data_IF_211568326430
#
_entry.id   IF_211568326430
#
_cell.length_a   1.000
_cell.length_b   1.000
_cell.length_c   1.000
_cell.angle_alpha   90.00
_cell.angle_beta   90.00
_cell.angle_gamma   90.00
#
_symmetry.space_group_name_H-M   'P 1'
#
loop_
_entity.id
_entity.type
_entity.pdbx_description
1 polymer ?
#
# COMPACT_ATOMS: atom_id res chain seq x y z
N UNK A 1 -51.14 16.93 -14.72
CA UNK A 1 -49.71 16.28 -15.67
C UNK A 1 -48.61 16.73 -15.46
N UNK A 2 -47.66 15.33 -15.39
CA UNK A 2 -46.52 14.84 -15.43
C UNK A 2 -45.51 15.97 -14.69
N UNK A 3 -44.41 15.90 -13.93
CA UNK A 3 -43.81 14.97 -13.48
C UNK A 3 -43.10 15.16 -12.48
N UNK A 4 -42.67 13.90 -11.58
CA UNK A 4 -41.72 13.86 -10.14
C UNK A 4 -40.52 14.15 -10.90
N UNK A 5 -39.07 14.55 -10.13
CA UNK A 5 -37.61 14.12 -10.02
C UNK A 5 -37.10 15.19 -8.84
N UNK A 6 -36.67 14.64 -7.65
CA UNK A 6 -35.94 13.77 -7.39
C UNK A 6 -35.91 14.01 -5.26
N UNK A 7 -36.33 12.41 -4.29
CA UNK A 7 -35.95 13.41 -3.22
C UNK A 7 -34.60 12.23 -2.95
N UNK A 8 -33.44 13.07 -2.33
CA UNK A 8 -32.30 12.74 -1.70
C UNK A 8 -32.32 11.82 -1.11
N UNK A 9 -31.93 10.51 -1.29
CA UNK A 9 -31.73 9.16 -0.20
C UNK A 9 -30.34 9.89 0.90
N UNK A 10 -30.91 9.85 2.01
CA UNK A 10 -29.63 9.65 2.96
C UNK A 10 -28.99 8.77 2.63
N UNK A 11 -27.68 8.91 2.56
CA UNK A 11 -26.25 7.54 2.72
C UNK A 11 -26.37 7.59 4.17
N UNK A 12 -26.52 6.29 4.60
CA UNK A 12 -25.86 5.65 6.10
C UNK A 12 -24.94 5.15 6.10
N UNK A 13 -23.74 5.61 5.66
CA UNK A 13 -22.40 4.41 5.86
C UNK A 13 -21.60 5.28 7.22
N UNK A 14 -21.63 5.98 7.92
CA UNK A 14 -21.02 6.71 9.24
C UNK A 14 -20.95 5.61 10.46
N UNK A 15 -21.77 5.21 10.38
CA UNK A 15 -21.95 4.31 11.80
C UNK A 15 -21.26 2.99 11.93
N UNK A 16 -20.41 2.43 10.76
CA UNK A 16 -19.66 1.07 11.48
C UNK A 16 -18.35 1.06 12.06
N UNK A 17 -17.50 1.85 11.77
CA UNK A 17 -16.50 2.68 12.41
C UNK A 17 -16.35 2.50 14.28
N UNK A 18 -17.47 3.43 14.17
CA UNK A 18 -17.52 4.26 15.83
C UNK A 18 -17.54 2.84 16.75
N UNK A 19 -18.59 1.60 16.60
CA UNK A 19 -18.41 0.54 16.85
C UNK A 19 -17.45 -0.36 17.44
N UNK A 20 -16.23 -0.36 16.97
CA UNK A 20 -14.66 -0.72 17.55
C UNK A 20 -14.05 0.11 18.69
N UNK A 21 -14.61 0.80 19.22
CA UNK A 21 -13.74 1.66 20.00
C UNK A 21 -14.32 1.00 21.58
N UNK A 22 -13.61 0.06 21.70
CA UNK A 22 -14.08 -1.18 22.90
C UNK A 22 -12.36 -1.16 24.02
N UNK A 23 -12.54 -0.93 25.28
CA UNK A 23 -11.69 -0.91 26.51
C UNK A 23 -10.61 -2.15 26.50
N UNK A 24 -9.47 -2.24 26.59
CA UNK A 24 -8.49 -3.23 27.47
C UNK A 24 -7.55 -2.17 28.10
N UNK A 25 -7.95 -2.29 29.67
CA UNK A 25 -6.79 -2.44 30.59
C UNK A 25 -5.87 -3.39 30.20
N UNK A 26 -4.51 -2.50 30.63
CA UNK A 26 -3.47 -3.10 30.99
C UNK A 26 -2.09 -3.53 30.26
N UNK A 27 -2.18 -2.80 29.20
CA UNK A 27 -1.49 -2.79 28.13
C UNK A 27 -0.73 -1.44 27.70
N UNK A 28 -0.09 -0.59 28.04
CA UNK A 28 0.15 1.05 27.66
C UNK A 28 0.04 0.83 25.87
N UNK A 29 -1.35 1.47 25.28
CA UNK A 29 -1.54 1.52 24.00
C UNK A 29 -0.56 2.25 23.16
N UNK A 30 -0.52 1.86 21.77
CA UNK A 30 -0.11 2.76 21.36
C UNK A 30 -1.26 3.16 20.00
N UNK A 31 -1.44 5.09 20.17
CA UNK A 31 -1.96 5.56 19.34
C UNK A 31 -1.59 5.86 17.85
N UNK A 32 -2.67 5.07 16.91
CA UNK A 32 -2.38 4.73 15.58
C UNK A 32 -3.51 6.36 14.83
N UNK A 33 -2.90 6.87 13.67
CA UNK A 33 -4.02 7.74 13.29
C UNK A 33 -4.62 6.69 12.31
N UNK A 34 -5.53 6.90 12.21
CA UNK A 34 -6.51 6.32 11.12
C UNK A 34 -7.36 6.72 10.03
N UNK A 35 -7.05 6.57 9.57
CA UNK A 35 -7.65 7.52 7.89
C UNK A 35 -9.05 6.24 7.08
N UNK A 36 -9.81 6.60 6.96
CA UNK A 36 -10.97 5.60 6.78
C UNK A 36 -10.95 5.15 5.24
N UNK A 37 -10.55 6.40 4.81
CA UNK A 37 -10.70 7.04 3.23
C UNK A 37 -12.01 6.94 2.37
N UNK A 38 -11.89 6.37 1.34
CA UNK A 38 -13.10 7.07 0.02
C UNK A 38 -13.53 5.50 -0.45
N UNK A 39 -14.79 5.26 -1.07
CA UNK A 39 -15.36 4.16 -1.06
C UNK A 39 -15.10 2.60 -0.74
N UNK A 40 -14.87 1.65 -0.78
CA UNK A 40 -14.63 0.57 -0.14
C UNK A 40 -13.46 1.01 1.38
N UNK A 41 -12.91 2.16 1.10
CA UNK A 41 -12.32 2.09 2.34
C UNK A 41 -12.74 1.79 3.73
N UNK A 42 -14.19 2.68 3.93
CA UNK A 42 -14.54 2.92 5.26
C UNK A 42 -15.22 1.24 5.73
N UNK A 43 -15.41 0.62 4.89
CA UNK A 43 -15.22 -1.46 5.33
C UNK A 43 -13.70 -2.12 5.19
N UNK A 44 -13.33 -1.89 4.53
CA UNK A 44 -12.29 -3.02 4.89
C UNK A 44 -11.58 -1.91 5.94
N UNK A 45 -11.04 -0.93 6.43
CA UNK A 45 -10.81 -0.46 7.81
C UNK A 45 -11.22 -0.99 9.07
N UNK A 46 -12.70 -0.90 8.86
CA UNK A 46 -13.83 -1.67 10.04
C UNK A 46 -13.51 -2.84 10.16
N UNK A 47 -12.67 -3.75 8.85
CA UNK A 47 -12.47 -4.99 8.96
C UNK A 47 -11.34 -4.93 9.61
N UNK A 48 -9.99 -4.58 9.55
CA UNK A 48 -8.90 -4.46 10.47
C UNK A 48 -9.07 -4.00 11.95
N UNK A 49 -9.93 -3.23 11.91
CA UNK A 49 -10.51 -2.63 13.51
C UNK A 49 -10.74 -3.45 14.46
N UNK A 50 -12.02 -4.80 13.80
CA UNK A 50 -12.64 -5.14 14.57
C UNK A 50 -11.84 -7.05 14.34
N UNK A 51 -10.81 -7.07 13.74
CA UNK A 51 -9.54 -8.19 13.75
C UNK A 51 -8.92 -7.82 14.81
N UNK A 52 -8.55 -6.62 15.01
CA UNK A 52 -7.52 -6.07 16.22
C UNK A 52 -8.26 -6.10 17.14
N UNK A 53 -9.28 -6.04 17.13
CA UNK A 53 -9.84 -5.82 18.65
C UNK A 53 -9.87 -7.25 19.70
N UNK A 54 -10.33 -8.22 18.22
CA UNK A 54 -10.50 -9.60 18.61
C UNK A 54 -8.79 -10.35 18.83
N UNK A 55 -8.30 -9.91 18.33
CA UNK A 55 -6.67 -10.50 18.63
C UNK A 55 -5.98 -9.99 19.74
N UNK A 56 -6.84 -8.35 20.40
CA UNK A 56 -6.37 -8.06 21.71
C UNK A 56 -5.17 -7.26 21.40
N UNK A 57 -4.92 -6.50 20.23
CA UNK A 57 -3.75 -5.80 19.99
C UNK A 57 -3.65 -4.09 20.57
N UNK A 58 -2.65 -4.00 21.46
CA UNK A 58 -2.46 -2.83 22.41
C UNK A 58 -2.93 -1.37 21.25
N UNK A 59 -3.61 -1.13 20.79
CA UNK A 59 -3.62 -0.32 19.67
C UNK A 59 -5.15 0.49 20.14
N UNK A 60 -4.62 1.67 20.57
CA UNK A 60 -5.57 3.02 20.36
C UNK A 60 -5.67 3.76 18.64
N UNK A 61 -6.66 4.02 18.38
CA UNK A 61 -7.24 4.78 17.09
C UNK A 61 -7.92 6.04 17.40
N UNK A 62 -6.82 6.72 16.56
CA UNK A 62 -7.26 7.98 16.13
C UNK A 62 -7.81 8.51 14.88
N UNK A 63 -8.90 8.70 15.05
CA UNK A 63 -9.86 8.72 13.40
C UNK A 63 -10.16 9.52 13.21
N UNK A 64 -9.36 10.17 11.68
CA UNK A 64 -9.72 11.43 10.51
C UNK A 64 -10.33 10.15 9.73
N UNK A 65 -12.00 10.95 9.57
CA UNK A 65 -12.36 11.05 8.47
C UNK A 65 -12.33 11.71 7.29
N UNK A 66 -11.53 12.24 6.34
CA UNK A 66 -11.44 12.68 5.31
C UNK A 66 -12.35 12.33 4.02
N UNK A 67 -12.99 11.75 4.07
CA UNK A 67 -14.03 11.30 3.08
C UNK A 67 -15.16 12.11 2.47
N UNK A 68 -15.15 11.71 0.99
CA UNK A 68 -15.86 12.35 0.24
C UNK A 68 -15.15 13.83 -0.16
N UNK A 69 -13.90 13.58 -0.21
CA UNK A 69 -12.94 15.20 -0.64
C UNK A 69 -12.52 15.54 0.36
N UNK A 70 -13.14 15.52 1.67
CA UNK A 70 -12.49 16.60 2.79
C UNK A 70 -10.75 16.71 2.60
N UNK A 71 -10.19 18.60 2.49
CA UNK A 71 -8.78 18.51 2.31
C UNK A 71 -7.78 17.95 3.26
N UNK A 72 -6.67 17.65 2.95
CA UNK A 72 -5.89 17.55 4.22
C UNK A 72 -5.84 18.55 5.24
N UNK A 73 -6.36 18.02 6.65
CA UNK A 73 -5.89 19.23 7.76
C UNK A 73 -4.62 19.64 8.22
N UNK A 74 -4.18 21.10 8.55
CA UNK A 74 -2.86 20.12 9.68
C UNK A 74 -3.12 19.34 10.76
N UNK A 75 -4.52 19.59 11.05
CA UNK A 75 -4.61 18.71 12.47
C UNK A 75 -4.15 17.25 12.08
N UNK A 76 -4.66 16.73 11.14
CA UNK A 76 -4.57 15.55 10.75
C UNK A 76 -3.38 15.38 10.67
N UNK A 77 -2.05 16.23 9.75
CA UNK A 77 -0.74 15.95 9.54
C UNK A 77 0.00 16.33 10.79
N UNK A 78 -0.18 16.89 11.81
CA UNK A 78 -0.22 16.92 13.27
C UNK A 78 -0.19 15.69 14.39
N UNK A 79 -1.69 14.76 14.07
CA UNK A 79 -1.56 13.53 14.50
C UNK A 79 -0.73 12.48 13.75
N UNK A 80 -0.43 12.48 13.10
CA UNK A 80 0.62 11.85 12.07
C UNK A 80 2.29 11.90 12.96
N UNK A 81 2.37 13.37 12.53
CA UNK A 81 3.49 13.89 12.77
C UNK A 81 3.86 13.25 14.65
N UNK A 82 2.36 13.37 15.49
CA UNK A 82 3.03 13.21 16.53
C UNK A 82 2.80 11.80 17.02
N UNK A 83 1.82 10.98 16.48
CA UNK A 83 1.86 9.40 16.72
C UNK A 83 3.19 8.58 16.06
N UNK A 84 3.79 8.95 14.51
CA UNK A 84 4.40 8.36 14.13
C UNK A 84 4.11 7.60 12.98
N UNK A 85 2.87 7.08 13.01
CA UNK A 85 2.07 5.91 11.74
C UNK A 85 0.99 6.50 11.85
N UNK A 86 0.41 5.88 10.95
CA UNK A 86 -0.79 6.01 10.55
C UNK A 86 -0.87 4.69 9.32
N UNK A 87 -2.86 4.07 9.78
CA UNK A 87 -2.85 3.02 8.96
C UNK A 87 -4.33 3.89 8.07
N UNK A 88 -4.28 3.92 6.74
CA UNK A 88 -4.90 4.55 5.81
C UNK A 88 -5.69 3.58 4.39
N UNK A 89 -7.19 3.65 4.55
CA UNK A 89 -7.87 3.24 2.99
C UNK A 89 -7.66 3.70 1.78
N UNK A 90 -8.03 3.47 0.91
CA UNK A 90 -7.81 4.09 -0.54
C UNK A 90 -8.44 5.73 -0.40
N UNK A 91 -8.29 6.70 -0.90
CA UNK A 91 -8.50 8.16 -1.44
C UNK A 91 -8.80 8.28 -2.71
N UNK A 92 -9.90 8.91 -3.19
CA UNK A 92 -10.10 9.13 -4.07
C UNK A 92 -9.42 10.31 -4.66
N UNK A 93 -9.03 10.30 -5.86
CA UNK A 93 -8.67 11.29 -6.74
C UNK A 93 -8.91 11.71 -8.19
N UNK A 94 -9.72 12.81 -8.42
CA UNK A 94 -10.55 13.19 -9.59
C UNK A 94 -9.39 12.82 -10.69
N UNK A 95 -10.21 12.27 -11.86
CA UNK A 95 -9.37 11.98 -13.64
C UNK A 95 -10.19 13.27 -14.00
N UNK A 96 -9.25 14.31 -14.28
CA UNK A 96 -9.37 15.38 -15.55
C UNK A 96 -10.04 16.66 -14.64
N UNK A 97 -9.78 16.67 -13.41
CA UNK A 97 -9.42 17.81 -12.93
C UNK A 97 -8.56 18.28 -12.85
N UNK A 98 -7.45 19.41 -12.39
CA UNK A 98 -6.44 19.68 -12.47
C UNK A 98 -6.33 19.72 -11.30
N UNK A 99 -6.42 19.09 -10.32
CA UNK A 99 -6.33 19.00 -8.72
C UNK A 99 -5.65 18.60 -8.10
N UNK A 100 -4.83 18.44 -7.33
CA UNK A 100 -3.42 17.89 -6.83
C UNK A 100 -4.40 16.31 -6.45
N UNK A 101 -3.31 15.58 -6.53
CA UNK A 101 -3.98 14.39 -5.56
C UNK A 101 -3.58 14.26 -4.26
N UNK A 102 -4.75 14.10 -3.29
CA UNK A 102 -4.53 13.96 -1.58
C UNK A 102 -3.72 12.95 -1.33
N UNK A 103 -3.45 11.94 -2.00
CA UNK A 103 -2.61 10.76 -1.16
C UNK A 103 -0.94 11.78 -1.96
N UNK A 104 -0.95 11.97 -2.82
CA UNK A 104 0.69 13.51 -3.41
C UNK A 104 0.42 14.30 -2.49
N UNK A 105 -0.43 15.04 -1.41
CA UNK A 105 -0.24 16.02 -1.05
C UNK A 105 0.13 15.48 0.46
N UNK A 106 -0.67 14.51 1.10
CA UNK A 106 0.10 13.91 1.99
C UNK A 106 1.24 13.46 2.12
N UNK A 107 2.07 12.74 0.91
CA UNK A 107 3.14 12.05 0.52
C UNK A 107 4.11 13.57 0.72
N UNK A 108 3.54 14.36 0.54
CA UNK A 108 4.50 15.85 0.30
C UNK A 108 4.82 16.46 1.68
N UNK A 109 3.72 16.42 2.09
CA UNK A 109 3.42 17.11 3.90
C UNK A 109 4.16 16.41 4.93
N UNK A 110 4.31 15.35 4.56
CA UNK A 110 5.13 14.36 5.65
C UNK A 110 6.35 13.91 5.06
N UNK A 111 7.08 13.82 3.64
CA UNK A 111 7.56 13.71 2.62
C UNK A 111 8.05 11.99 2.91
N UNK A 112 7.23 11.52 2.68
CA UNK A 112 6.98 9.90 2.45
C UNK A 112 7.64 9.23 1.54
N UNK A 113 8.89 9.65 1.14
CA UNK A 113 9.50 9.21 0.00
C UNK A 113 10.07 8.22 -0.71
N UNK A 114 9.40 6.52 -0.08
CA UNK A 114 9.71 5.82 0.06
C UNK A 114 7.97 4.97 -0.08
N UNK A 115 7.51 4.01 -1.67
CA UNK A 115 6.72 3.60 -1.05
C UNK A 115 6.97 1.89 -1.43
N UNK A 116 6.75 0.88 -0.63
CA UNK A 116 7.39 -0.34 0.23
C UNK A 116 6.10 -0.85 -0.16
N UNK A 117 6.61 -2.09 -1.25
CA UNK A 117 4.74 -3.44 -1.96
C UNK A 117 5.44 -4.88 -1.99
N UNK A 118 5.78 -5.22 -0.87
CA UNK A 118 5.57 -6.82 -0.67
C UNK A 118 4.44 -7.52 -1.99
N UNK A 119 5.32 -8.25 -2.71
CA UNK A 119 4.46 -8.96 -4.23
C UNK A 119 4.52 -10.45 -3.75
N UNK A 120 4.27 -10.77 -2.93
CA UNK A 120 4.11 -12.34 -2.35
C UNK A 120 2.89 -13.45 -2.40
N UNK A 121 2.93 -14.48 -3.04
CA UNK A 121 1.98 -15.41 -3.19
C UNK A 121 1.40 -16.29 -1.48
N UNK A 122 0.22 -16.28 -1.47
CA UNK A 122 -0.49 -16.32 -0.43
C UNK A 122 -0.92 -17.64 -0.98
N UNK A 123 -0.79 -18.72 0.38
CA UNK A 123 -1.35 -20.25 0.11
C UNK A 123 -2.58 -20.27 0.28
N UNK A 124 -3.25 -20.89 -0.83
CA UNK A 124 -4.84 -21.33 -1.27
C UNK A 124 -5.29 -19.95 -1.84
N UNK A 125 -4.27 -19.04 -2.80
CA UNK A 125 -4.61 -18.56 -3.94
C UNK A 125 -4.31 -19.13 -5.19
N UNK A 126 -4.90 -19.62 -6.19
CA UNK A 126 -4.52 -19.45 -7.58
C UNK A 126 -4.26 -18.43 -8.14
N UNK A 127 -2.81 -18.21 -8.53
CA UNK A 127 -2.41 -17.24 -9.78
C UNK A 127 -2.08 -17.63 -11.00
N UNK A 128 -1.45 -17.29 -11.98
CA UNK A 128 -1.26 -17.45 -12.93
C UNK A 128 0.24 -18.62 -13.16
N UNK A 129 0.81 -18.16 -11.77
CA UNK A 129 2.36 -18.41 -11.44
C UNK A 129 2.19 -19.45 -10.75
N UNK A 130 1.63 -20.51 -10.98
CA UNK A 130 1.11 -21.87 -9.86
C UNK A 130 2.49 -22.92 -9.74
N UNK A 131 4.02 -22.83 -10.94
CA UNK A 131 4.66 -23.49 -10.93
C UNK A 131 6.24 -22.97 -10.21
N UNK A 132 5.99 -21.61 -10.25
CA UNK A 132 6.91 -20.71 -9.35
C UNK A 132 6.56 -20.14 -8.38
N UNK A 133 7.52 -19.84 -6.95
CA UNK A 133 6.79 -18.54 -6.42
C UNK A 133 7.33 -17.15 -6.37
N UNK A 134 6.46 -16.34 -6.73
CA UNK A 134 6.15 -15.14 -7.10
C UNK A 134 6.57 -14.32 -5.12
N UNK A 135 7.86 -13.94 -4.86
CA UNK A 135 8.21 -13.61 -3.25
C UNK A 135 9.41 -11.86 -3.87
N UNK A 136 8.39 -10.81 -4.14
CA UNK A 136 9.77 -10.22 -4.55
C UNK A 136 8.76 -8.79 -3.60
N UNK A 137 10.10 -7.95 -3.62
CA UNK A 137 9.45 -6.21 -2.89
C UNK A 137 9.80 -5.14 -3.68
N UNK A 138 8.90 -4.41 -4.38
CA UNK A 138 8.92 -3.47 -4.84
C UNK A 138 9.45 -1.90 -4.06
N UNK A 139 10.29 -1.46 -4.28
CA UNK A 139 10.75 -0.06 -3.55
C UNK A 139 10.39 1.08 -4.38
N UNK A 140 9.58 2.12 -4.20
CA UNK A 140 9.54 2.85 -5.18
C UNK A 140 10.05 4.61 -4.55
N UNK A 141 11.06 5.07 -5.59
CA UNK A 141 11.00 6.53 -5.16
C UNK A 141 9.21 7.48 -5.23
N UNK A 142 8.58 7.92 -4.12
CA UNK A 142 7.83 8.39 -3.84
C UNK A 142 7.29 10.48 -3.62
N UNK A 143 8.17 10.97 -3.86
CA UNK A 143 8.32 12.17 -3.95
C UNK A 143 8.64 12.76 -5.19
N UNK A 144 8.91 12.88 -5.85
CA UNK A 144 9.57 13.16 -7.39
C UNK A 144 9.70 12.38 -8.69
N UNK A 145 10.42 12.96 -9.36
CA UNK A 145 9.83 11.98 -11.18
C UNK A 145 8.92 12.89 -11.68
N UNK A 146 8.14 11.88 -12.70
CA UNK A 146 7.10 12.31 -13.40
C UNK A 146 5.78 12.76 -12.70
N UNK A 147 5.94 12.22 -11.03
CA UNK A 147 4.60 12.17 -10.50
C UNK A 147 5.38 13.67 -9.58
N UNK A 148 5.60 14.28 -10.04
CA UNK A 148 5.82 15.54 -9.45
C UNK A 148 5.07 16.93 -9.22
N UNK A 149 3.96 16.41 -10.90
CA UNK A 149 2.68 17.38 -11.34
C UNK A 149 3.01 18.72 -12.21
N UNK A 150 4.22 18.33 -12.43
CA UNK A 150 4.66 19.51 -12.95
C UNK A 150 4.70 19.96 -14.90
N UNK A 151 3.93 20.09 -15.12
CA UNK A 151 2.76 19.76 -16.34
C UNK A 151 2.59 21.77 -16.43
N UNK A 152 2.60 21.77 -18.05
CA UNK A 152 2.39 22.94 -18.92
C UNK A 152 1.86 23.00 -19.94
N UNK A 153 0.81 23.69 -20.74
CA UNK A 153 0.31 23.92 -22.38
C UNK A 153 1.59 24.61 -22.50
N UNK A 154 1.80 24.29 -23.65
CA UNK A 154 3.11 25.86 -24.60
C UNK A 154 1.93 26.50 -24.96
N UNK A 155 1.27 25.65 -26.29
CA UNK A 155 0.70 26.29 -26.87
C UNK A 155 -0.90 25.12 -27.15
N UNK A 156 -1.76 25.60 -28.09
CA UNK A 156 -3.23 24.95 -28.30
C UNK A 156 -2.32 23.32 -28.68
N UNK A 157 -2.96 22.31 -27.89
CA UNK A 157 -2.42 20.88 -28.05
C UNK A 157 -1.41 20.61 -27.95
N UNK A 158 -0.78 21.06 -27.32
CA UNK A 158 1.03 20.86 -26.80
C UNK A 158 0.94 21.08 -25.11
N UNK A 159 1.62 19.82 -24.73
CA UNK A 159 1.68 19.90 -23.25
C UNK A 159 2.82 19.41 -23.14
N UNK A 160 3.69 20.25 -22.04
CA UNK A 160 5.13 19.25 -21.29
C UNK A 160 4.53 18.69 -20.03
N UNK A 161 5.27 17.90 -19.66
CA UNK A 161 5.36 17.42 -18.06
C UNK A 161 7.27 17.20 -18.36
N UNK A 162 7.68 17.64 -16.88
CA UNK A 162 8.83 17.76 -16.52
C UNK A 162 9.10 16.89 -15.47
N UNK A 163 9.95 15.53 -15.42
CA UNK A 163 10.62 15.03 -14.89
C UNK A 163 11.56 15.42 -14.31
N UNK A 164 11.55 15.57 -12.81
CA UNK A 164 12.53 15.82 -12.12
C UNK A 164 13.53 14.48 -11.31
N UNK A 165 14.54 14.42 -11.44
CA UNK A 165 15.53 13.47 -10.73
C UNK A 165 16.43 14.05 -10.31
N UNK A 166 16.71 14.02 -8.72
CA UNK A 166 17.52 14.62 -8.43
C UNK A 166 18.38 13.56 -7.75
N UNK A 167 20.01 13.55 -7.04
CA UNK A 167 20.65 12.60 -6.88
C UNK A 167 20.46 12.07 -5.44
N UNK A 168 19.89 13.46 -4.65
CA UNK A 168 19.79 13.37 -3.03
C UNK A 168 18.56 11.94 -3.09
N UNK A 169 17.21 12.39 -3.52
CA UNK A 169 16.07 11.60 -3.63
C UNK A 169 16.68 10.17 -3.69
N UNK A 170 17.69 10.01 -4.93
CA UNK A 170 17.84 8.73 -5.52
C UNK A 170 19.11 7.48 -4.53
N UNK A 171 19.84 8.96 -4.11
CA UNK A 171 20.48 8.05 -2.79
C UNK A 171 19.81 7.95 -1.71
N UNK A 172 19.02 8.49 -1.16
CA UNK A 172 18.10 8.13 0.26
C UNK A 172 17.09 6.70 -0.30
N UNK A 173 16.48 6.83 -1.70
CA UNK A 173 15.68 5.38 -1.80
C UNK A 173 16.25 4.26 -2.07
N UNK A 174 17.34 4.59 -2.85
CA UNK A 174 18.48 3.37 -3.01
C UNK A 174 19.42 2.83 -1.67
N UNK A 175 19.58 3.78 -0.58
CA UNK A 175 20.41 3.27 0.49
C UNK A 175 18.92 2.56 1.42
N UNK A 176 17.87 3.57 1.55
CA UNK A 176 16.52 2.59 1.78
C UNK A 176 16.73 1.31 1.50
N UNK A 177 16.33 0.63 0.28
CA UNK A 177 16.41 -0.77 -0.42
C UNK A 177 17.41 -0.94 -0.14
N UNK A 178 18.68 -1.12 0.13
CA UNK A 178 19.39 -2.04 0.17
C UNK A 178 19.86 -2.42 1.89
N UNK A 179 19.45 -0.91 2.85
CA UNK A 179 18.77 -1.70 3.87
C UNK A 179 17.68 -2.21 4.79
N UNK A 180 16.80 -2.10 3.62
CA UNK A 180 15.60 -3.09 3.72
C UNK A 180 15.73 -4.73 3.37
N UNK A 181 16.15 -4.98 2.29
CA UNK A 181 16.88 -5.97 1.87
C UNK A 181 17.83 -6.40 2.71
N UNK A 182 18.82 -5.51 3.53
CA UNK A 182 19.36 -6.78 4.67
C UNK A 182 18.81 -6.87 6.03
N UNK A 183 17.78 -5.85 6.42
CA UNK A 183 16.91 -5.80 7.38
C UNK A 183 15.84 -6.87 6.92
N UNK A 184 15.18 -7.41 6.08
CA UNK A 184 14.85 -8.70 5.87
C UNK A 184 15.36 -9.87 5.10
N UNK A 185 16.66 -10.35 5.41
CA UNK A 185 17.45 -11.17 5.06
C UNK A 185 17.18 -11.42 3.29
N UNK A 186 17.08 -10.45 2.15
CA UNK A 186 16.97 -10.85 1.10
C UNK A 186 18.34 -10.49 0.81
N UNK A 187 18.82 -10.65 -0.57
CA UNK A 187 20.19 -11.15 -1.02
C UNK A 187 20.23 -10.52 -2.40
N UNK A 188 19.63 -9.58 -3.31
CA UNK A 188 19.30 -9.30 -4.45
C UNK A 188 18.47 -7.27 -4.16
N UNK A 189 19.19 -6.75 -4.79
CA UNK A 189 18.28 -5.59 -5.19
C UNK A 189 19.06 -5.10 -6.91
N UNK A 190 17.18 -4.87 -7.44
CA UNK A 190 17.35 -4.64 -8.65
C UNK A 190 17.46 -3.67 -9.20
N UNK A 191 18.00 -2.31 -9.51
CA UNK A 191 17.38 -1.00 -9.95
C UNK A 191 16.70 -1.18 -11.47
N UNK A 192 15.41 -0.81 -11.64
CA UNK A 192 14.46 -0.80 -12.70
C UNK A 192 14.75 0.87 -13.18
N UNK A 193 15.27 0.96 -14.57
CA UNK A 193 15.37 2.46 -15.07
C UNK A 193 14.90 2.16 -16.58
N UNK A 194 15.35 3.48 -17.36
CA UNK A 194 15.38 3.38 -18.72
C UNK A 194 16.13 4.27 -19.27
N UNK A 195 17.50 4.18 -18.43
CA UNK A 195 18.39 4.93 -19.08
C UNK A 195 19.05 5.28 -20.48
N UNK A 196 18.68 3.64 -21.09
CA UNK A 196 18.78 3.68 -22.37
C UNK A 196 18.25 4.87 -23.42
N UNK A 197 17.32 5.71 -22.60
CA UNK A 197 16.29 6.29 -23.52
C UNK A 197 16.88 8.55 -22.62
N UNK A 198 16.48 7.60 -21.35
CA UNK A 198 16.30 8.83 -20.74
C UNK A 198 17.78 9.28 -20.05
N UNK A 199 19.01 9.18 -20.79
CA UNK A 199 20.17 8.97 -20.45
C UNK A 199 20.61 9.99 -19.11
N UNK A 200 19.75 11.09 -19.10
CA UNK A 200 20.33 12.00 -18.04
C UNK A 200 19.64 12.01 -16.51
N UNK A 201 17.90 11.84 -16.55
CA UNK A 201 17.57 10.95 -15.58
C UNK A 201 17.57 10.51 -14.81
N UNK A 202 17.33 8.86 -15.47
CA UNK A 202 17.54 7.65 -15.38
C UNK A 202 19.14 7.41 -15.33
N UNK A 203 19.61 7.47 -16.00
CA UNK A 203 21.38 7.76 -16.06
C UNK A 203 21.87 8.19 -14.68
N UNK A 204 21.24 9.28 -13.88
CA UNK A 204 21.34 9.58 -12.66
C UNK A 204 21.07 8.88 -11.79
N UNK A 205 19.95 8.72 -11.55
CA UNK A 205 18.79 7.34 -10.91
C UNK A 205 20.39 6.09 -10.45
N UNK A 206 20.76 5.48 -12.12
CA UNK A 206 21.11 4.42 -12.13
C UNK A 206 22.72 4.44 -11.16
N UNK A 207 23.16 5.38 -11.99
CA UNK A 207 24.64 5.50 -11.23
C UNK A 207 24.84 6.18 -10.01
N UNK A 208 23.50 6.53 -9.67
CA UNK A 208 23.32 6.76 -7.99
C UNK A 208 23.50 4.87 -6.99
N UNK A 209 22.23 4.66 -7.78
CA UNK A 209 22.16 3.52 -7.43
C UNK A 209 23.10 2.14 -6.80
N UNK A 210 24.44 2.42 -8.15
CA UNK A 210 25.16 1.55 -8.51
C UNK A 210 26.31 2.34 -7.38
N UNK A 211 26.31 3.70 -7.30
CA UNK A 211 27.58 4.06 -6.10
C UNK A 211 26.78 3.52 -4.83
N UNK A 212 25.58 3.41 -4.68
CA UNK A 212 25.37 3.23 -3.09
C UNK A 212 25.46 1.69 -2.76
N UNK A 213 25.41 0.94 -3.98
CA UNK A 213 25.77 -0.48 -4.23
C UNK A 213 26.52 -0.79 -3.54
N UNK A 214 28.24 0.00 -3.75
CA UNK A 214 29.44 -0.53 -3.26
C UNK A 214 29.86 -0.42 -1.75
N UNK A 215 28.38 0.55 -1.10
CA UNK A 215 28.37 -0.25 0.23
C UNK A 215 28.08 -1.17 0.77
N UNK A 216 27.19 -2.03 0.49
CA UNK A 216 26.36 -3.03 0.54
C UNK A 216 26.94 -4.31 0.11
N UNK A 217 27.95 -4.69 0.20
CA UNK A 217 28.97 -5.74 -0.88
C UNK A 217 28.58 -7.14 -0.25
N UNK A 218 27.62 -7.13 0.48
CA UNK A 218 27.23 -8.80 0.85
C UNK A 218 25.60 -8.70 0.15
N UNK A 219 25.14 -7.58 -0.50
CA UNK A 219 24.07 -7.64 -1.56
C UNK A 219 24.15 -7.96 -2.83
N UNK A 220 23.66 -8.58 -3.47
CA UNK A 220 24.28 -9.11 -5.22
C UNK A 220 23.42 -7.42 -5.71
N UNK A 221 23.82 -6.56 -6.43
CA UNK A 221 23.19 -5.43 -7.44
C UNK A 221 23.47 -5.79 -8.43
N UNK A 222 22.08 -5.67 -9.71
CA UNK A 222 22.14 -5.84 -10.62
C UNK A 222 20.90 -4.48 -11.74
N UNK A 223 20.90 -4.34 -12.46
CA UNK A 223 19.85 -3.11 -13.12
C UNK A 223 19.06 -3.98 -14.06
N UNK A 224 18.23 -3.24 -14.71
CA UNK A 224 17.41 -4.12 -15.87
C UNK A 224 16.44 -2.85 -16.21
N UNK A 225 16.30 -3.00 -17.79
CA UNK A 225 15.62 -1.51 -18.71
C UNK A 225 13.95 -1.99 -18.16
N UNK A 226 13.17 -1.50 -18.09
CA UNK A 226 11.78 -1.07 -17.55
C UNK A 226 10.96 -2.37 -18.37
N UNK A 227 11.41 -2.18 -19.39
CA UNK A 227 10.44 -2.76 -20.93
C UNK A 227 11.06 -4.43 -20.37
N UNK A 228 12.23 -4.67 -20.34
CA UNK A 228 12.49 -5.98 -19.81
C UNK A 228 12.34 -6.25 -18.10
N UNK A 229 12.09 -5.63 -17.82
CA UNK A 229 11.85 -5.86 -16.40
C UNK A 229 10.40 -6.38 -16.21
N UNK A 230 8.87 -5.82 -17.32
CA UNK A 230 7.89 -5.97 -17.04
C UNK A 230 7.46 -7.11 -18.12
N UNK A 231 8.88 -7.62 -18.80
CA UNK A 231 8.01 -8.47 -19.85
C UNK A 231 8.72 -9.94 -18.67
N UNK A 232 10.10 -9.51 -17.68
CA UNK A 232 10.44 -10.89 -17.53
C UNK A 232 9.61 -11.07 -15.96
N UNK A 233 8.81 -10.13 -15.68
CA UNK A 233 8.15 -10.46 -14.17
C UNK A 233 6.88 -11.13 -14.76
N UNK A 234 6.06 -11.06 -16.00
CA UNK A 234 5.16 -11.72 -16.54
C UNK A 234 6.15 -13.53 -16.70
N UNK A 235 7.08 -13.60 -17.24
CA UNK A 235 7.71 -14.90 -17.60
C UNK A 235 8.15 -15.76 -16.60
N UNK A 236 9.37 -14.97 -15.38
CA UNK A 236 9.53 -15.56 -14.61
C UNK A 236 9.67 -14.51 -13.32
N UNK A 237 8.91 -14.52 -13.00
CA UNK A 237 9.22 -13.25 -11.60
C UNK A 237 9.77 -13.98 -10.73
N UNK A 238 10.32 -15.14 -10.55
CA UNK A 238 10.77 -15.65 -9.32
C UNK A 238 12.64 -15.36 -9.36
N UNK A 239 12.48 -14.39 -10.56
CA UNK A 239 14.06 -14.53 -10.75
C UNK A 239 14.07 -12.49 -9.85
N UNK A 240 13.33 -12.08 -9.01
CA UNK A 240 13.21 -10.64 -8.47
C UNK A 240 13.49 -10.93 -7.12
N UNK A 241 14.26 -9.94 -6.16
CA UNK A 241 14.09 -10.19 -4.87
C UNK A 241 13.85 -8.61 -4.30
N UNK A 242 14.74 -7.84 -4.30
CA UNK A 242 14.16 -6.11 -3.73
C UNK A 242 14.40 -5.48 -5.00
N UNK A 243 13.51 -5.38 -5.83
CA UNK A 243 13.47 -3.75 -6.68
C UNK A 243 13.38 -2.73 -6.61
N UNK A 244 14.13 -1.81 -7.05
CA UNK A 244 14.49 -0.24 -6.31
C UNK A 244 13.82 0.63 -7.82
N UNK A 245 12.95 1.79 -7.63
CA UNK A 245 12.43 1.98 -9.16
C UNK A 245 12.15 3.60 -8.70
N UNK A 246 12.46 4.39 -9.83
CA UNK A 246 11.95 6.20 -10.15
C UNK A 246 10.25 5.57 -9.99
N UNK A 247 9.85 6.96 -9.65
CA UNK A 247 8.17 7.02 -8.97
C UNK A 247 7.15 6.56 -10.26
N UNK A 248 7.44 6.90 -11.23
CA UNK A 248 6.40 5.92 -12.81
C UNK A 248 6.51 4.91 -12.35
N UNK A 249 7.89 4.08 -12.84
CA UNK A 249 7.88 2.70 -12.91
C UNK A 249 7.61 1.90 -11.73
N UNK A 250 7.97 2.41 -10.60
CA UNK A 250 7.35 1.58 -9.25
C UNK A 250 5.98 1.64 -9.49
N UNK A 251 4.89 2.43 -9.61
CA UNK A 251 3.83 2.07 -9.90
C UNK A 251 3.60 0.96 -11.02
N UNK A 252 3.88 0.97 -11.87
CA UNK A 252 3.67 0.23 -13.06
C UNK A 252 4.23 -1.56 -12.10
N UNK A 253 5.54 -1.60 -11.68
CA UNK A 253 5.72 -2.51 -11.11
C UNK A 253 5.03 -3.24 -9.92
N UNK A 254 4.38 -2.43 -9.47
CA UNK A 254 4.14 -2.71 -8.28
C UNK A 254 2.70 -3.07 -8.60
N UNK A 255 1.61 -2.85 -9.56
CA UNK A 255 0.48 -3.05 -10.39
C UNK A 255 0.62 -4.49 -10.73
N UNK A 256 1.62 -4.57 -11.56
CA UNK A 256 2.20 -6.25 -12.14
C UNK A 256 2.47 -6.94 -11.06
N UNK A 257 3.51 -6.58 -10.06
CA UNK A 257 3.44 -7.53 -8.66
C UNK A 257 2.10 -7.89 -8.14
N UNK A 258 1.27 -6.96 -7.49
CA UNK A 258 -0.03 -7.63 -7.72
C UNK A 258 -1.04 -8.19 -7.86
N UNK A 259 -0.87 -8.32 -9.34
CA UNK A 259 -1.81 -8.96 -10.20
C UNK A 259 -1.29 -10.27 -10.19
N UNK A 260 0.35 -10.31 -10.33
CA UNK A 260 1.17 -12.12 -10.07
C UNK A 260 0.52 -12.83 -8.87
N UNK A 261 0.30 -11.91 -7.78
CA UNK A 261 -0.88 -12.39 -6.52
C UNK A 261 -1.94 -13.12 -6.27
N UNK A 262 -2.43 -12.30 -7.24
CA UNK A 262 -3.80 -12.81 -7.38
C UNK A 262 -5.01 -11.18 -7.07
N UNK A 263 -4.01 -9.96 -7.58
CA UNK A 263 -4.70 -9.23 -7.61
C UNK A 263 -4.70 -8.13 -6.43
N UNK A 264 -4.55 -6.85 -6.72
CA UNK A 264 -4.66 -5.63 -5.95
C UNK A 264 -5.01 -5.82 -4.68
N UNK A 265 -6.34 -6.71 -4.41
CA UNK A 265 -6.88 -7.05 -2.78
C UNK A 265 -6.03 -7.74 -2.40
N UNK A 266 -4.91 -8.45 -2.68
CA UNK A 266 -4.09 -8.84 -1.63
C UNK A 266 -2.46 -8.52 -1.35
N UNK A 267 -2.70 -7.13 -1.75
CA UNK A 267 -1.34 -6.33 -1.66
C UNK A 267 -1.46 -5.36 -0.57
N UNK A 268 -0.86 -5.40 0.22
CA UNK A 268 -0.29 -4.34 1.64
C UNK A 268 1.01 -3.61 0.86
N UNK A 269 1.06 -2.60 1.75
CA UNK A 269 2.26 -1.52 1.73
C UNK A 269 2.06 -0.18 2.83
N UNK A 270 3.32 0.14 2.38
CA UNK A 270 3.57 1.45 3.51
C UNK A 270 4.19 2.64 2.59
N UNK A 271 3.97 3.91 2.94
CA UNK A 271 4.48 5.13 2.68
C UNK A 271 5.55 5.44 3.62
N UNK A 272 6.74 5.42 3.34
CA UNK A 272 7.93 5.91 4.45
C UNK A 272 8.75 6.92 4.04
N UNK A 273 8.72 7.92 5.03
CA UNK A 273 9.57 8.94 5.48
C UNK A 273 10.34 9.21 6.80
N UNK A 274 11.10 9.81 7.07
CA UNK A 274 11.79 10.01 8.02
C UNK A 274 11.39 10.16 9.71
N UNK A 275 10.11 10.84 9.29
CA UNK A 275 9.43 11.28 10.83
C UNK A 275 8.47 10.38 10.60
N UNK A 276 7.90 9.93 10.18
CA UNK A 276 6.45 9.16 10.14
C UNK A 276 5.91 7.76 8.99
N UNK A 277 5.51 7.01 9.01
CA UNK A 277 5.29 5.82 8.00
C UNK A 277 3.45 5.91 8.13
N UNK A 278 2.80 5.51 6.49
CA UNK A 278 1.55 5.81 6.24
C UNK A 278 1.58 3.97 5.78
N UNK A 279 0.90 2.89 6.98
CA UNK A 279 0.27 2.09 6.05
C UNK A 279 -1.08 2.16 5.13
N UNK A 280 -0.92 1.31 4.00
CA UNK A 280 -1.78 1.70 3.31
C UNK A 280 -2.00 0.12 1.94
N UNK A 281 -3.02 0.18 1.34
CA UNK A 281 -3.35 -1.07 0.52
C UNK A 281 -2.03 -0.47 -0.92
N UNK A 282 -0.96 -1.28 -0.87
CA UNK A 282 0.13 -1.60 -2.14
C UNK A 282 -0.26 -1.13 -3.48
N UNK A 283 -1.56 -1.37 -3.88
CA UNK A 283 -2.55 -1.13 -5.10
C UNK A 283 -3.73 -0.18 -4.58
N UNK A 284 -3.52 1.15 -5.20
CA UNK A 284 -4.71 1.96 -5.14
C UNK A 284 -5.29 1.94 -5.47
N UNK A 285 -6.65 1.04 -5.25
CA UNK A 285 -8.15 1.02 -5.91
C UNK A 285 -8.43 1.70 -4.60
N UNK A 286 -9.57 2.62 -4.80
CA UNK A 286 -10.45 2.56 -4.77
C UNK A 286 -12.14 2.30 -4.73
N UNK A 287 -12.10 1.50 -5.73
CA UNK A 287 -13.01 0.19 -6.12
C UNK A 287 -14.81 0.73 -6.01
N UNK A 288 -14.88 2.09 -6.20
CA UNK A 288 -16.02 2.83 -6.23
C UNK A 288 -17.46 1.77 -6.10
N UNK A 289 -17.31 1.34 -7.42
CA UNK A 289 -18.78 0.43 -7.58
C UNK A 289 -18.82 -0.61 -6.97
N UNK A 290 -18.38 -0.96 -5.67
CA UNK A 290 -18.67 -2.15 -4.84
C UNK A 290 -18.63 -1.66 -3.52
N UNK A 291 -18.27 -0.24 -3.76
CA UNK A 291 -18.21 0.30 -2.28
C UNK A 291 -19.94 -0.06 -1.53
N UNK A 292 -19.67 -0.09 -0.04
CA UNK A 292 -20.78 -0.26 0.48
C UNK A 292 -21.82 -1.67 0.21
N UNK A 293 -21.09 -2.61 -0.89
CA UNK A 293 -21.76 -3.63 -1.05
C UNK A 293 -21.30 -4.97 -0.28
N UNK A 294 -20.70 -5.02 0.69
CA UNK A 294 -19.94 -6.06 1.34
C UNK A 294 -19.36 -6.98 -0.22
N UNK A 295 -18.33 -6.30 -0.43
CA UNK A 295 -17.73 -7.30 -1.23
C UNK A 295 -15.83 -7.35 -1.73
N UNK A 296 -15.78 -6.19 -0.84
CA UNK A 296 -14.67 -5.81 -0.76
C UNK A 296 -13.55 -6.89 -0.47
N UNK A 297 -12.00 -6.87 -0.75
CA UNK A 297 -11.19 -7.92 -0.10
C UNK A 297 -10.64 -7.06 0.87
N UNK A 298 -10.76 -7.08 2.51
CA UNK A 298 -10.06 -6.25 3.04
C UNK A 298 -8.76 -7.30 3.27
N UNK A 299 -7.93 -7.89 2.67
CA UNK A 299 -6.84 -9.06 2.40
C UNK A 299 -5.85 -7.67 2.51
N UNK A 300 -5.65 -6.99 1.51
CA UNK A 300 -4.25 -6.03 1.04
C UNK A 300 -4.71 -4.94 2.79
N UNK A 301 -4.98 -4.45 3.43
CA UNK A 301 -5.16 -3.39 3.80
C UNK A 301 -5.11 -4.40 5.70
N UNK A 302 -5.17 -5.56 5.65
CA UNK A 302 -4.79 -6.75 6.87
C UNK A 302 -3.53 -7.02 6.89
N UNK A 303 -2.88 -7.14 5.87
CA UNK A 303 -1.33 -7.51 5.26
C UNK A 303 -0.79 -5.93 5.65
N UNK A 304 -1.25 -4.86 5.11
CA UNK A 304 -0.79 -3.46 5.64
C UNK A 304 -0.61 -3.39 7.25
N UNK A 305 -1.91 -3.95 8.09
CA UNK A 305 -1.82 -3.62 9.02
C UNK A 305 -0.91 -4.79 10.26
N UNK A 306 -0.76 -6.01 9.28
CA UNK A 306 0.88 -6.76 9.80
C UNK A 306 2.03 -6.33 10.01
N UNK A 307 2.30 -5.10 8.33
CA UNK A 307 3.33 -4.45 8.55
C UNK A 307 3.49 -3.59 9.57
N UNK A 308 2.27 -2.84 9.38
CA UNK A 308 2.56 -1.85 11.25
C UNK A 308 2.52 -2.53 12.23
N UNK A 309 2.18 -4.10 12.84
CA UNK A 309 2.48 -4.35 14.13
C UNK A 309 3.39 -4.59 13.88
N UNK A 310 4.69 -5.09 13.05
CA UNK A 310 5.80 -5.40 12.96
C UNK A 310 6.75 -4.05 13.11
N UNK A 311 6.40 -2.91 12.38
CA UNK A 311 7.14 -1.52 12.48
C UNK A 311 6.85 -1.29 14.10
N UNK A 312 6.09 -1.29 14.65
CA UNK A 312 5.50 -1.12 16.30
C UNK A 312 6.12 -2.33 17.09
N UNK A 313 6.98 -3.36 16.52
CA UNK A 313 7.30 -4.40 17.40
C UNK A 313 6.62 -5.03 18.19
N UNK A 314 5.26 -5.42 17.71
CA UNK A 314 4.29 -6.18 18.43
C UNK A 314 3.91 -6.98 17.34
N UNK A 315 5.08 -8.20 17.12
CA UNK A 315 5.42 -9.12 16.41
C UNK A 315 4.60 -10.15 16.41
N UNK A 316 3.88 -10.73 17.88
CA UNK A 316 3.34 -11.33 18.42
C UNK A 316 1.91 -11.24 17.77
N UNK A 317 1.64 -10.01 17.52
CA UNK A 317 0.07 -10.05 17.64
C UNK A 317 0.20 -9.80 15.69
N UNK A 318 1.07 -9.42 15.36
CA UNK A 318 1.84 -9.11 13.81
C UNK A 318 1.62 -10.75 13.09
N UNK A 319 1.98 -11.84 13.70
CA UNK A 319 1.99 -12.73 13.35
C UNK A 319 0.69 -13.60 13.37
N UNK A 320 -0.06 -13.81 14.61
CA UNK A 320 -0.91 -14.15 15.11
C UNK A 320 -1.94 -13.91 13.76
N UNK A 321 -2.23 -12.30 13.38
CA UNK A 321 -3.03 -11.35 12.37
C UNK A 321 -2.93 -12.08 11.19
N UNK A 322 -1.46 -12.44 10.55
CA UNK A 322 -1.08 -12.63 9.29
C UNK A 322 -1.25 -14.41 9.04
N UNK A 323 -1.18 -14.80 10.40
CA UNK A 323 -1.22 -16.81 10.28
C UNK A 323 -3.07 -17.02 10.09
N UNK A 324 -3.80 -16.00 10.91
CA UNK A 324 -5.35 -16.13 10.70
C UNK A 324 -5.78 -16.00 9.28
N UNK A 325 -5.30 -14.58 8.70
CA UNK A 325 -6.00 -14.58 7.22
C UNK A 325 -5.54 -15.15 6.57
N UNK A 326 -3.87 -15.68 6.45
CA UNK A 326 -3.48 -16.83 5.66
C UNK A 326 -4.72 -18.55 5.63
N UNK A 327 -4.52 -18.66 6.63
CA UNK A 327 -5.25 -20.35 7.37
C UNK A 327 -6.83 -19.68 6.43
N UNK A 328 -7.44 -18.54 6.81
CA UNK A 328 -8.77 -18.66 6.13
C UNK A 328 -8.74 -18.33 5.03
N UNK A 329 -7.95 -18.02 3.71
CA UNK A 329 -7.33 -17.96 2.96
C UNK A 329 -7.26 -19.68 2.30
N UNK A 330 -6.53 -20.34 2.82
CA UNK A 330 -6.06 -21.71 2.70
C UNK A 330 -6.96 -22.38 2.81
N UNK A 331 -8.08 -22.27 3.37
CA UNK A 331 -9.19 -23.31 4.20
C UNK A 331 -10.48 -23.04 2.87
N UNK A 332 -10.54 -21.77 2.51
CA UNK A 332 -11.50 -21.32 1.06
C UNK A 332 -12.57 -20.34 1.36
N UNK A 333 -12.46 -19.89 2.38
CA UNK A 333 -13.10 -18.50 2.45
C UNK A 333 -12.43 -17.26 1.60
N UNK A 334 -12.90 -17.50 0.61
CA UNK A 334 -12.54 -15.96 -0.55
C UNK A 334 -13.49 -15.03 -0.68
N UNK A 335 -13.09 -14.34 -0.92
CA UNK A 335 -13.70 -12.80 -1.43
C UNK A 335 -13.89 -13.26 -3.05
N UNK A 336 -14.74 -12.60 -3.77
CA UNK A 336 -15.49 -12.46 -4.91
C UNK A 336 -13.98 -12.29 -6.05
N UNK A 337 -13.40 -11.64 -5.49
CA UNK A 337 -12.13 -11.04 -6.50
C UNK A 337 -10.93 -12.19 -6.80
N UNK A 338 -11.17 -13.05 -5.61
CA UNK A 338 -10.14 -14.17 -5.34
C UNK A 338 -10.69 -15.58 -5.91
N UNK A 339 -11.77 -15.49 -6.08
CA UNK A 339 -12.55 -16.61 -7.09
C UNK A 339 -13.37 -17.14 -6.25
N UNK A 340 -13.78 -16.62 -5.01
CA UNK A 340 -14.89 -17.08 -4.10
C UNK A 340 -15.91 -16.47 -4.03
N UNK A 341 -16.62 -16.79 -2.83
CA UNK A 341 -18.22 -16.06 -2.56
C UNK A 341 -18.60 -15.41 -1.65
N UNK A 342 -17.35 -15.51 -0.35
CA UNK A 342 -17.62 -14.78 1.04
C UNK A 342 -17.50 -13.18 0.83
N UNK A 343 -18.52 -12.80 1.38
CA UNK A 343 -18.62 -11.36 1.81
C UNK A 343 -17.53 -10.41 2.78
N UNK A 344 -16.97 -9.30 2.52
CA UNK A 344 -16.07 -8.99 3.77
C UNK A 344 -16.33 -9.52 5.38
N UNK A 345 -17.87 -8.85 5.40
CA UNK A 345 -17.79 -9.44 6.77
C UNK A 345 -17.67 -10.61 7.06
N UNK A 346 -18.13 -11.73 5.91
CA UNK A 346 -17.97 -13.12 6.43
C UNK A 346 -16.66 -13.60 6.25
N UNK A 347 -15.52 -12.97 5.76
CA UNK A 347 -14.27 -13.33 5.26
C UNK A 347 -13.52 -12.58 6.97
N UNK A 348 -14.28 -11.23 7.13
CA UNK A 348 -14.03 -10.98 8.25
C UNK A 348 -13.93 -11.56 9.89
N UNK A 349 -15.07 -12.33 9.72
CA UNK A 349 -15.92 -12.83 10.86
C UNK A 349 -14.77 -14.29 11.26
N UNK A 350 -14.51 -15.31 9.67
CA UNK A 350 -13.63 -16.11 9.75
C UNK A 350 -12.55 -16.33 10.44
N UNK A 351 -11.46 -15.08 9.95
CA UNK A 351 -10.73 -14.31 10.63
C UNK A 351 -10.40 -14.31 11.98
N UNK A 352 -11.72 -13.48 12.68
CA UNK A 352 -11.92 -13.50 13.92
C UNK A 352 -12.44 -14.60 14.77
N UNK A 353 -13.13 -15.67 14.10
CA UNK A 353 -13.31 -16.76 14.66
C UNK A 353 -11.95 -17.65 14.87
N UNK A 354 -11.03 -17.42 13.34
CA UNK A 354 -9.66 -18.34 13.79
C UNK A 354 -9.03 -17.66 15.35
N UNK A 355 -9.04 -16.35 14.62
CA UNK A 355 -7.74 -15.92 16.19
C UNK A 355 -8.16 -16.29 17.39
N UNK A 356 -9.90 -16.43 17.64
CA UNK A 356 -10.78 -16.35 18.85
C UNK A 356 -10.45 -18.26 19.42
N UNK A 357 -10.52 -19.02 18.46
CA UNK A 357 -10.26 -20.51 18.63
C UNK A 357 -8.81 -20.74 19.06
N UNK A 358 -7.50 -19.53 18.53
CA UNK A 358 -6.33 -20.15 18.37
C UNK A 358 -5.74 -19.24 19.86
N UNK A 359 -6.89 -18.82 20.62
CA UNK A 359 -6.46 -17.78 21.78
C UNK A 359 -5.63 -18.70 22.93
N UNK A 360 -6.03 -19.94 23.32
CA UNK A 360 -5.35 -21.39 24.44
C UNK A 360 -4.27 -22.00 23.48
#
# INVERSE_FOLDING_TARGET
MLGRLRTVVKASSSNSIRNYLGYTSGVQKKTVTVIPGDGIGPEITSSVMGVFQAAKVPIEWEIFDISGGQPISQELIASITRNKVALKGPLYTEILSGSQSRNMELRKALDLYAHVVPCKQIPGITARHDDVLVDFVVIRENTQGEYSGLEQVLTPGVVQSLKIITKEASERIARYAFEYAKANGRKKVTAVHKANIQKQTDGLFLATCTQIAKEYPEIKFENTIIDNCCMQLVKSPEQYDVMVTPNLYGNIVSNIGAALVGGPGLAGGANVGEGSIIFEMGAHHVAADIAGKDKANPTGLLLASVMMLKHLGLNEHATKVENAVKAVIKEGTLTSDIGGKSSTKQFTGAVIDYIEKNQN
#
